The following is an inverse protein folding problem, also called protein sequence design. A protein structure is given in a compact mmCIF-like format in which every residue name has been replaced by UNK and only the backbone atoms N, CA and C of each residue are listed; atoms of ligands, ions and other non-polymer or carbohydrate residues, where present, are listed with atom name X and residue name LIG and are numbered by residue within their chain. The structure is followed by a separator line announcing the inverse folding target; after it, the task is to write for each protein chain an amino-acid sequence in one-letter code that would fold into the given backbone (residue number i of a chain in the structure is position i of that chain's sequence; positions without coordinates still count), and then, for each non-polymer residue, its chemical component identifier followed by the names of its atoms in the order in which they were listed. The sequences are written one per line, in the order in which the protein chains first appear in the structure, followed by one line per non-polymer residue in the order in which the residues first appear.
data_IF_920884556143
#
_entry.id   IF_920884556143
#
_cell.length_a   1.000
_cell.length_b   1.000
_cell.length_c   1.000
_cell.angle_alpha   90.00
_cell.angle_beta   90.00
_cell.angle_gamma   90.00
#
_symmetry.space_group_name_H-M   'P 1'
#
loop_
_entity.id
_entity.type
_entity.pdbx_description
1 polymer ?
#
# COMPACT_ATOMS: atom_id res chain seq x y z
N UNK A 1 -3.89 -30.81 -32.17
CA UNK A 1 -2.30 -30.68 -31.44
C UNK A 1 -2.60 -29.26 -31.22
N UNK A 2 -2.84 -28.49 -29.91
CA UNK A 2 -2.02 -27.14 -29.98
C UNK A 2 -1.38 -27.56 -28.88
N UNK A 3 -0.16 -27.57 -28.31
CA UNK A 3 0.79 -27.76 -27.30
C UNK A 3 0.30 -26.55 -26.98
N UNK A 4 0.02 -26.60 -25.26
CA UNK A 4 -0.23 -25.39 -24.21
C UNK A 4 1.96 -25.18 -24.39
N UNK A 5 1.86 -23.44 -24.54
CA UNK A 5 3.29 -22.85 -24.19
C UNK A 5 3.09 -22.51 -22.68
N UNK A 6 3.50 -23.72 -21.94
CA UNK A 6 4.37 -23.04 -20.27
C UNK A 6 5.35 -21.90 -20.24
N UNK A 7 5.08 -20.80 -20.22
CA UNK A 7 6.53 -19.84 -19.57
C UNK A 7 6.59 -20.53 -18.19
N UNK A 8 7.43 -20.92 -18.08
CA UNK A 8 8.56 -20.97 -16.67
C UNK A 8 9.10 -19.87 -16.59
N UNK A 9 8.95 -18.93 -15.59
CA UNK A 9 9.61 -17.53 -14.76
C UNK A 9 10.47 -18.41 -13.96
N UNK A 10 11.86 -19.19 -13.87
CA UNK A 10 12.95 -19.78 -13.12
C UNK A 10 13.46 -18.54 -12.69
N UNK A 11 12.90 -17.84 -11.20
CA UNK A 11 13.80 -16.95 -10.32
C UNK A 11 14.42 -18.00 -9.19
N UNK A 12 15.51 -18.89 -9.63
CA UNK A 12 16.58 -19.32 -8.56
C UNK A 12 17.00 -18.36 -7.35
N UNK A 13 16.25 -18.08 -6.24
CA UNK A 13 17.35 -17.46 -5.38
C UNK A 13 18.24 -17.98 -4.69
N UNK A 14 19.33 -17.91 -4.63
CA UNK A 14 20.76 -18.96 -3.82
C UNK A 14 19.82 -18.98 -2.47
N UNK A 15 19.65 -20.22 -1.80
CA UNK A 15 18.99 -20.32 0.06
C UNK A 15 20.35 -21.09 0.35
N UNK A 16 21.15 -19.81 1.87
CA UNK A 16 21.88 -20.53 2.40
C UNK A 16 21.35 -20.72 3.44
N UNK A 17 21.44 -22.52 3.54
CA UNK A 17 20.60 -22.64 4.82
C UNK A 17 21.78 -23.82 5.77
N UNK A 18 22.26 -23.46 6.21
CA UNK A 18 23.41 -24.86 7.36
C UNK A 18 22.48 -24.95 8.12
N UNK A 19 22.00 -26.16 8.40
CA UNK A 19 21.75 -27.53 9.42
C UNK A 19 20.09 -26.77 9.41
N UNK A 20 19.20 -27.88 9.19
CA UNK A 20 19.13 -29.57 9.44
C UNK A 20 18.01 -29.64 10.40
N UNK A 21 17.43 -30.42 9.55
CA UNK A 21 16.39 -31.39 10.18
C UNK A 21 14.96 -31.59 9.10
N UNK A 22 15.12 -33.47 8.45
CA UNK A 22 14.27 -33.72 7.57
C UNK A 22 12.72 -33.49 8.11
N UNK A 23 11.93 -33.04 7.90
CA UNK A 23 10.29 -33.76 8.12
C UNK A 23 9.56 -33.92 6.75
N UNK A 24 9.18 -34.93 6.14
CA UNK A 24 8.44 -35.62 5.14
C UNK A 24 7.28 -34.49 4.78
N UNK A 25 7.58 -33.97 3.58
CA UNK A 25 5.65 -33.38 3.11
C UNK A 25 5.33 -34.86 2.04
N UNK A 26 4.17 -35.16 2.38
CA UNK A 26 3.47 -36.16 1.43
C UNK A 26 3.12 -34.91 0.59
N UNK A 27 3.43 -34.94 -0.68
CA UNK A 27 2.98 -34.68 -1.48
C UNK A 27 1.31 -35.33 -2.02
N UNK A 28 0.09 -34.93 -1.68
CA UNK A 28 -0.79 -35.33 -2.23
C UNK A 28 -1.21 -34.37 -3.34
N UNK A 29 -1.08 -35.38 -4.73
CA UNK A 29 -2.17 -34.80 -5.53
C UNK A 29 -3.07 -34.91 -5.65
N UNK A 30 -4.19 -34.41 -5.48
CA UNK A 30 -5.93 -33.94 -5.97
C UNK A 30 -5.68 -33.83 -7.36
N UNK A 31 -6.25 -35.76 -7.53
CA UNK A 31 -6.83 -35.72 -8.79
C UNK A 31 -8.07 -35.17 -8.69
N UNK A 32 -8.68 -34.56 -9.76
CA UNK A 32 -10.30 -34.19 -9.83
C UNK A 32 -10.49 -35.17 -11.18
N UNK A 33 -11.01 -36.16 -10.35
CA UNK A 33 -11.46 -37.20 -11.56
C UNK A 33 -12.84 -37.02 -11.53
N UNK A 34 -12.94 -36.80 -12.81
CA UNK A 34 -14.79 -36.69 -13.46
C UNK A 34 -15.00 -37.92 -14.14
N UNK A 35 -15.87 -38.67 -13.57
CA UNK A 35 -16.74 -39.62 -13.82
C UNK A 35 -17.90 -39.33 -14.80
N UNK A 36 -17.09 -39.97 -16.41
CA UNK A 36 -18.20 -39.89 -17.27
C UNK A 36 -18.87 -41.67 -17.99
N UNK A 37 -20.19 -41.22 -17.41
CA UNK A 37 -20.58 -42.63 -18.00
C UNK A 37 -20.11 -42.98 -19.64
N UNK A 38 -19.57 -44.06 -19.77
CA UNK A 38 -19.81 -44.78 -21.20
C UNK A 38 -21.24 -45.29 -21.84
N UNK A 39 -21.75 -44.55 -22.51
CA UNK A 39 -22.74 -45.33 -23.39
C UNK A 39 -21.97 -45.21 -24.74
N UNK A 40 -22.24 -46.10 -25.73
CA UNK A 40 -21.41 -46.79 -27.21
C UNK A 40 -22.62 -46.00 -27.65
N UNK A 41 -21.69 -45.28 -28.81
CA UNK A 41 -22.41 -45.31 -29.96
C UNK A 41 -21.50 -44.64 -31.60
N UNK A 42 -21.20 -45.62 -32.31
CA UNK A 42 -20.21 -45.83 -33.44
C UNK A 42 -21.55 -44.55 -33.94
N UNK A 43 -20.28 -43.36 -34.73
CA UNK A 43 -20.74 -42.80 -35.87
C UNK A 43 -19.45 -42.11 -36.28
N UNK A 44 -18.95 -42.57 -36.99
CA UNK A 44 -18.70 -41.75 -38.91
C UNK A 44 -17.24 -40.95 -38.14
N UNK A 45 -15.99 -41.01 -38.61
CA UNK A 45 -15.11 -40.60 -39.19
C UNK A 45 -15.53 -39.52 -40.25
N UNK A 46 -15.65 -38.04 -39.95
CA UNK A 46 -15.39 -37.38 -40.57
C UNK A 46 -14.51 -36.29 -40.55
N UNK A 47 -13.33 -36.04 -41.44
CA UNK A 47 -12.45 -35.50 -41.37
C UNK A 47 -12.75 -34.12 -41.29
N UNK A 48 -12.98 -33.26 -40.31
CA UNK A 48 -13.32 -31.59 -40.22
C UNK A 48 -11.88 -30.77 -40.42
N UNK A 49 -11.79 -30.59 -41.98
CA UNK A 49 -10.84 -29.74 -42.52
C UNK A 49 -10.79 -28.30 -41.90
N UNK A 50 -10.31 -28.08 -40.62
CA UNK A 50 -10.31 -26.78 -40.23
C UNK A 50 -10.40 -25.66 -41.68
N UNK A 51 -11.12 -25.27 -41.92
CA UNK A 51 -11.72 -24.22 -42.84
C UNK A 51 -11.30 -22.99 -42.04
N UNK A 52 -9.82 -22.47 -43.02
CA UNK A 52 -9.06 -21.18 -42.57
C UNK A 52 -10.05 -20.24 -43.05
N UNK A 53 -10.97 -19.55 -42.07
CA UNK A 53 -11.49 -18.53 -42.42
C UNK A 53 -11.08 -17.23 -42.76
N UNK A 54 -10.41 -17.16 -44.23
CA UNK A 54 -9.52 -15.82 -44.71
C UNK A 54 -10.59 -14.40 -44.25
N UNK A 55 -10.17 -13.92 -43.40
CA UNK A 55 -10.82 -12.53 -43.22
C UNK A 55 -10.94 -11.76 -44.76
N UNK A 56 -11.78 -11.69 -45.63
CA UNK A 56 -11.95 -11.01 -46.45
C UNK A 56 -12.87 -9.57 -47.09
N UNK A 57 -13.04 -9.33 -45.33
CA UNK A 57 -13.34 -8.01 -45.18
C UNK A 57 -12.40 -7.15 -44.98
N UNK A 58 -12.14 -6.07 -45.73
CA UNK A 58 -11.05 -5.05 -44.73
C UNK A 58 -11.17 -4.47 -43.45
N UNK A 59 -12.52 -4.40 -43.29
CA UNK A 59 -13.25 -4.03 -41.44
C UNK A 59 -12.13 -4.90 -40.94
N UNK A 60 -12.84 -6.77 -41.03
CA UNK A 60 -12.14 -7.40 -40.18
C UNK A 60 -11.08 -7.66 -40.02
N UNK A 61 -10.24 -7.33 -40.89
CA UNK A 61 -8.54 -7.55 -41.01
C UNK A 61 -8.26 -6.07 -40.51
N UNK A 62 -9.26 -4.91 -40.13
CA UNK A 62 -8.49 -4.16 -39.33
C UNK A 62 -9.09 -4.40 -37.77
N UNK A 63 -9.83 -5.01 -37.57
CA UNK A 63 -10.76 -5.09 -36.35
C UNK A 63 -9.27 -5.67 -35.83
N UNK A 64 -8.95 -7.36 -36.67
CA UNK A 64 -8.10 -7.87 -36.37
C UNK A 64 -6.42 -7.31 -35.78
N UNK A 65 -6.58 -6.57 -36.48
CA UNK A 65 -4.97 -5.82 -36.30
C UNK A 65 -5.04 -4.95 -34.74
N UNK A 66 -6.25 -4.33 -34.76
CA UNK A 66 -6.41 -3.30 -33.72
C UNK A 66 -6.25 -4.08 -32.45
N UNK A 67 -7.78 -5.37 -32.21
CA UNK A 67 -7.32 -5.86 -31.59
C UNK A 67 -5.89 -6.58 -31.03
N UNK A 68 -5.27 -7.13 -31.96
CA UNK A 68 -3.37 -7.44 -31.60
C UNK A 68 -2.55 -6.48 -31.69
N UNK A 69 -2.63 -5.41 -31.64
CA UNK A 69 -1.51 -4.23 -30.99
C UNK A 69 -1.96 -2.93 -30.41
N UNK A 70 -3.26 -3.38 -29.53
CA UNK A 70 -4.06 -2.45 -28.50
C UNK A 70 -3.70 -3.35 -27.52
N UNK A 71 -2.82 -3.84 -27.06
CA UNK A 71 -2.55 -4.57 -25.40
C UNK A 71 -1.20 -4.08 -25.51
N UNK A 72 -0.38 -4.10 -26.57
CA UNK A 72 1.19 -3.13 -26.85
C UNK A 72 0.70 -1.49 -27.02
N UNK A 73 -0.06 -1.29 -27.26
CA UNK A 73 -0.13 0.24 -27.23
C UNK A 73 -0.89 0.59 -26.18
N UNK A 74 -1.44 0.30 -25.15
CA UNK A 74 -1.59 0.12 -23.92
C UNK A 74 -0.78 0.17 -23.07
N UNK A 75 -0.01 -1.23 -23.45
CA UNK A 75 1.31 -1.41 -22.16
C UNK A 75 2.41 -0.11 -22.46
N UNK A 76 2.25 0.06 -24.04
CA UNK A 76 3.53 1.74 -24.00
C UNK A 76 2.70 2.82 -23.49
N UNK A 77 1.12 3.00 -23.33
CA UNK A 77 0.31 4.09 -22.99
C UNK A 77 1.13 4.51 -21.45
N UNK A 78 0.75 2.82 -20.68
CA UNK A 78 0.98 2.75 -19.28
C UNK A 78 2.34 3.01 -19.00
N UNK A 79 3.40 2.54 -19.23
CA UNK A 79 4.80 2.64 -18.93
C UNK A 79 5.73 4.10 -19.80
N UNK A 80 5.07 4.46 -21.02
CA UNK A 80 5.25 6.07 -20.87
C UNK A 80 4.21 7.45 -19.76
N UNK A 81 3.63 7.07 -19.05
CA UNK A 81 2.93 7.97 -17.88
C UNK A 81 3.41 7.53 -16.42
N UNK A 82 4.09 6.09 -16.37
CA UNK A 82 4.81 6.00 -14.78
C UNK A 82 5.47 7.48 -14.55
N UNK A 83 5.51 7.59 -13.32
CA UNK A 83 6.28 8.35 -13.07
C UNK A 83 6.83 8.08 -11.76
N UNK A 84 7.87 8.94 -11.29
CA UNK A 84 8.44 8.21 -10.30
C UNK A 84 8.65 10.10 -9.30
N UNK A 85 8.25 10.11 -8.13
CA UNK A 85 8.78 11.20 -7.28
C UNK A 85 9.33 11.22 -6.12
N UNK A 86 9.64 11.50 -5.20
CA UNK A 86 10.01 11.41 -4.14
C UNK A 86 9.31 12.44 -2.55
N UNK A 87 8.17 11.57 -1.58
CA UNK A 87 7.60 12.46 -1.29
C UNK A 87 8.42 13.37 -0.37
N UNK A 88 8.34 14.53 0.13
CA UNK A 88 8.65 15.81 1.04
C UNK A 88 8.89 14.99 2.29
N UNK A 89 9.99 15.74 3.07
CA UNK A 89 10.13 15.35 4.61
C UNK A 89 9.23 16.52 5.35
N UNK A 90 8.78 15.99 6.52
CA UNK A 90 7.71 16.37 7.23
C UNK A 90 6.56 16.12 6.55
N UNK A 91 6.15 15.12 6.06
CA UNK A 91 4.94 14.38 5.69
C UNK A 91 4.75 12.92 5.46
N UNK A 92 5.74 12.52 6.62
CA UNK A 92 5.19 11.26 7.04
C UNK A 92 5.07 10.70 8.76
N UNK A 93 3.56 10.76 9.08
CA UNK A 93 3.15 10.16 10.20
C UNK A 93 3.07 8.79 10.00
N UNK A 94 3.44 8.70 11.19
CA UNK A 94 3.45 7.01 11.82
C UNK A 94 1.18 6.95 11.62
N UNK A 95 0.93 5.54 11.64
CA UNK A 95 0.35 5.02 11.26
C UNK A 95 0.44 3.51 11.89
N UNK A 96 -1.31 2.81 12.61
CA UNK A 96 -0.98 1.74 12.82
C UNK A 96 -2.19 1.23 11.85
N UNK A 97 -2.16 -0.31 11.33
CA UNK A 97 -3.35 -0.77 11.12
C UNK A 97 -4.19 -1.32 11.75
N UNK A 98 -5.17 -0.35 12.06
CA UNK A 98 -6.51 -0.41 13.09
C UNK A 98 -7.11 -1.68 12.99
N UNK A 99 -7.58 -2.04 11.28
CA UNK A 99 -8.51 -3.19 11.08
C UNK A 99 -8.24 -4.31 10.65
N UNK A 100 -6.82 -4.84 11.07
CA UNK A 100 -5.89 -5.65 10.86
C UNK A 100 -5.64 -6.32 9.25
N UNK A 101 -5.51 -5.79 8.47
CA UNK A 101 -5.33 -6.35 7.18
C UNK A 101 -3.74 -6.71 6.44
N UNK A 102 -3.34 -6.56 7.82
CA UNK A 102 -1.56 -6.66 7.28
C UNK A 102 -1.09 -5.62 6.82
N UNK A 103 -1.98 -4.27 6.35
CA UNK A 103 -1.07 -3.24 5.66
C UNK A 103 -1.90 -1.86 5.97
N UNK A 104 -1.08 -0.68 6.05
CA UNK A 104 -1.81 0.65 6.09
C UNK A 104 -3.01 0.72 4.82
N UNK A 105 -3.82 1.28 4.76
CA UNK A 105 -4.60 1.37 3.58
C UNK A 105 -4.56 3.36 3.20
N UNK A 106 -4.53 3.71 2.45
CA UNK A 106 -3.69 4.89 1.84
C UNK A 106 -4.92 5.19 0.24
N UNK A 107 -5.45 6.51 0.13
CA UNK A 107 -6.24 6.69 -0.89
C UNK A 107 -4.81 6.68 -2.28
N UNK A 108 -3.88 6.94 -1.69
CA UNK A 108 -2.26 7.09 -2.86
C UNK A 108 -2.37 5.76 -2.91
N UNK A 109 -1.16 5.79 -4.03
CA UNK A 109 -0.98 4.41 -5.04
C UNK A 109 0.35 3.10 -3.85
N UNK A 110 0.88 4.13 -3.35
CA UNK A 110 2.07 3.48 -2.55
C UNK A 110 2.52 4.15 -1.02
N UNK A 111 2.46 3.74 0.36
CA UNK A 111 2.69 4.38 1.38
C UNK A 111 4.55 4.85 1.65
N UNK A 112 5.55 4.50 0.62
CA UNK A 112 6.79 4.33 0.80
C UNK A 112 7.14 5.82 0.63
N UNK A 113 8.15 6.73 0.75
CA UNK A 113 9.00 7.95 0.32
C UNK A 113 9.32 7.80 -0.84
N UNK A 114 9.43 6.55 -1.83
CA UNK A 114 9.38 6.82 -3.18
C UNK A 114 7.77 6.66 -4.19
N UNK A 115 7.48 7.41 -4.49
CA UNK A 115 6.10 7.41 -5.26
C UNK A 115 6.32 7.26 -6.42
N UNK A 116 5.16 6.18 -7.08
CA UNK A 116 5.37 5.97 -8.05
C UNK A 116 3.44 6.15 -8.53
N UNK A 117 3.26 6.78 -9.33
CA UNK A 117 2.08 7.28 -9.84
C UNK A 117 2.42 7.67 -11.76
N UNK A 118 1.04 7.76 -12.01
CA UNK A 118 0.31 7.79 -13.52
C UNK A 118 -0.25 8.57 -13.63
N UNK A 119 -0.39 9.34 -14.81
CA UNK A 119 -1.99 10.28 -14.86
C UNK A 119 -2.99 9.63 -15.27
N UNK A 120 -3.28 8.75 -14.64
CA UNK A 120 -4.60 7.99 -14.29
C UNK A 120 -5.14 8.04 -12.84
N UNK A 121 -3.37 8.14 -11.88
CA UNK A 121 -3.49 8.25 -10.45
C UNK A 121 -3.45 9.50 -9.80
N UNK A 122 -5.10 9.96 -9.95
CA UNK A 122 -5.57 10.87 -9.15
C UNK A 122 -5.88 10.29 -7.73
N UNK A 123 -5.36 10.32 -6.81
CA UNK A 123 -5.91 10.08 -5.42
C UNK A 123 -6.88 10.63 -5.20
N UNK A 124 -7.84 10.18 -4.23
CA UNK A 124 -8.63 11.26 -3.23
C UNK A 124 -7.46 11.99 -2.62
N UNK A 125 -7.56 13.41 -2.52
CA UNK A 125 -6.70 13.99 -1.47
C UNK A 125 -7.58 15.10 -0.50
N UNK A 126 -7.24 15.13 0.29
CA UNK A 126 -7.79 16.11 1.51
C UNK A 126 -7.07 16.87 1.72
N UNK A 127 -7.27 18.10 2.40
CA UNK A 127 -6.70 19.16 3.11
C UNK A 127 -6.26 19.37 4.18
N UNK A 128 -5.44 19.09 4.70
CA UNK A 128 -4.84 18.80 5.56
C UNK A 128 -3.10 19.61 6.24
N UNK A 129 -2.82 20.26 6.88
CA UNK A 129 -1.20 20.57 7.34
C UNK A 129 -0.38 19.47 8.40
N UNK A 130 0.21 18.80 7.49
CA UNK A 130 0.95 17.23 7.65
C UNK A 130 2.27 17.63 8.64
N UNK A 131 2.73 18.86 8.00
CA UNK A 131 4.22 18.78 8.90
C UNK A 131 3.77 19.78 9.74
N UNK A 132 2.67 20.52 9.98
CA UNK A 132 2.65 21.74 11.01
C UNK A 132 3.54 22.96 11.11
N UNK A 133 3.16 23.26 9.46
CA UNK A 133 4.11 24.39 9.12
C UNK A 133 3.45 25.57 9.14
N UNK A 134 2.12 25.29 9.37
CA UNK A 134 0.61 26.36 9.13
C UNK A 134 0.11 26.45 8.21
N UNK A 135 0.63 26.17 7.11
CA UNK A 135 -0.02 25.85 5.47
C UNK A 135 -0.47 24.58 5.10
N UNK A 136 -1.71 24.71 5.27
CA UNK A 136 -2.35 22.90 4.71
C UNK A 136 -1.86 22.41 3.55
N UNK A 137 -1.50 21.63 2.82
CA UNK A 137 -1.64 20.99 1.83
C UNK A 137 -2.53 19.73 1.29
N UNK A 138 -2.80 19.71 -0.07
CA UNK A 138 -3.41 18.93 -0.39
C UNK A 138 -2.94 17.14 -0.70
N UNK A 139 -3.05 16.49 0.19
CA UNK A 139 -2.43 15.24 0.17
C UNK A 139 -3.07 14.06 0.42
N UNK A 140 -2.89 12.76 -0.03
CA UNK A 140 -3.34 11.64 0.17
C UNK A 140 -3.78 11.55 1.39
N UNK A 141 -4.71 10.33 1.67
CA UNK A 141 -4.74 10.61 3.10
C UNK A 141 -5.19 8.66 3.29
N UNK A 142 -4.88 8.81 4.62
CA UNK A 142 -5.93 6.99 4.82
C UNK A 142 -7.12 6.86 4.75
N UNK A 143 -7.39 5.75 4.42
CA UNK A 143 -9.04 5.59 4.27
C UNK A 143 -10.03 5.77 5.56
N UNK A 144 -11.22 6.01 4.99
CA UNK A 144 -12.22 6.15 5.74
C UNK A 144 -12.38 4.75 7.11
N UNK A 145 -11.59 4.91 8.39
CA UNK A 145 -12.13 4.24 9.84
C UNK A 145 -11.65 2.76 9.12
N UNK A 146 -10.45 2.62 8.52
CA UNK A 146 -9.51 1.99 8.44
C UNK A 146 -8.49 1.53 9.03
N UNK A 147 -7.87 2.78 9.51
CA UNK A 147 -6.31 2.90 10.10
C UNK A 147 -6.26 3.95 11.05
N UNK A 148 -5.21 4.14 11.96
CA UNK A 148 -5.30 4.71 12.95
C UNK A 148 -3.73 5.57 12.88
N UNK A 149 -3.95 7.28 12.77
CA UNK A 149 -2.94 8.02 13.23
C UNK A 149 -2.24 7.95 14.34
N UNK A 150 -0.85 8.07 14.93
CA UNK A 150 -0.78 7.93 16.12
C UNK A 150 -0.41 9.76 16.76
N UNK A 151 -1.17 9.47 17.92
CA UNK A 151 -1.02 11.42 18.44
C UNK A 151 -0.20 11.27 19.67
N UNK A 152 0.66 11.87 19.51
CA UNK A 152 1.55 12.40 20.51
C UNK A 152 0.61 13.83 21.51
N UNK A 153 0.11 13.30 22.34
CA UNK A 153 -0.85 13.69 23.63
C UNK A 153 -0.58 14.26 25.09
N UNK A 154 0.97 14.63 24.73
CA UNK A 154 1.38 14.94 26.11
C UNK A 154 1.26 16.49 26.35
N UNK A 155 0.89 17.02 25.52
CA UNK A 155 0.63 18.55 25.67
C UNK A 155 -1.04 18.56 26.03
N UNK A 156 -2.04 17.56 26.06
CA UNK A 156 -3.38 17.34 26.57
C UNK A 156 -4.10 16.91 25.48
N UNK A 157 -5.53 17.00 26.00
CA UNK A 157 -5.84 16.31 24.90
C UNK A 157 -6.43 17.15 23.33
N UNK A 158 -6.25 16.58 22.63
CA UNK A 158 -6.35 17.38 21.03
C UNK A 158 -7.34 18.03 20.93
N UNK A 159 -7.30 19.56 20.58
CA UNK A 159 -8.53 20.11 19.88
C UNK A 159 -9.07 20.01 18.54
N UNK A 160 -10.15 20.57 18.16
CA UNK A 160 -11.07 20.50 17.36
C UNK A 160 -10.28 20.58 16.02
N UNK A 161 -9.22 21.45 15.67
CA UNK A 161 -8.30 21.51 14.77
C UNK A 161 -6.76 21.13 15.68
N UNK A 162 -6.23 19.92 15.30
CA UNK A 162 -4.92 19.77 15.34
C UNK A 162 -4.30 19.55 13.36
N UNK A 163 -3.22 19.70 13.30
CA UNK A 163 -1.98 19.79 12.39
C UNK A 163 -1.28 18.81 12.74
N UNK A 164 0.17 18.21 12.13
CA UNK A 164 1.13 17.49 12.28
C UNK A 164 1.62 17.80 13.25
N UNK A 165 1.85 18.81 13.99
CA UNK A 165 2.73 18.69 15.13
C UNK A 165 1.71 17.65 16.49
N UNK A 166 0.63 17.23 16.19
CA UNK A 166 0.17 16.18 16.75
C UNK A 166 0.42 15.04 16.56
N UNK A 167 1.04 14.29 15.72
CA UNK A 167 0.96 13.53 15.01
C UNK A 167 2.38 13.26 15.33
N UNK A 168 2.76 11.66 15.60
CA UNK A 168 4.01 11.27 15.26
C UNK A 168 4.92 11.58 13.93
N UNK A 169 5.49 11.62 13.88
CA UNK A 169 6.39 11.57 12.36
C UNK A 169 7.36 12.45 12.42
N UNK A 170 8.02 12.71 10.99
CA UNK A 170 9.68 13.32 11.39
C UNK A 170 9.24 15.14 11.40
N UNK A 171 10.20 15.66 11.24
CA UNK A 171 9.97 16.80 11.23
C UNK A 171 10.46 17.67 10.00
N UNK A 172 10.25 18.44 9.67
CA UNK A 172 10.33 19.71 8.45
C UNK A 172 11.81 19.84 8.34
N UNK A 173 12.20 20.68 9.96
CA UNK A 173 13.84 21.18 9.65
C UNK A 173 14.68 20.02 10.20
N UNK A 174 14.37 17.95 9.59
CA UNK A 174 14.94 17.26 9.86
C UNK A 174 15.81 16.86 11.07
N UNK A 175 15.57 17.65 12.00
CA UNK A 175 15.74 17.04 13.15
C UNK A 175 15.40 15.88 14.18
N UNK A 176 14.02 15.52 13.24
CA UNK A 176 13.49 13.75 14.00
C UNK A 176 13.77 13.35 12.35
N UNK A 177 14.08 12.20 11.95
CA UNK A 177 13.81 11.67 11.02
C UNK A 177 13.00 10.75 10.59
N UNK A 178 12.19 10.24 11.48
CA UNK A 178 10.90 9.50 11.07
C UNK A 178 9.88 9.45 12.63
N UNK A 179 8.74 8.77 12.17
CA UNK A 179 8.22 8.69 13.51
C UNK A 179 8.65 7.64 14.27
N UNK A 180 9.31 6.91 14.66
CA UNK A 180 9.81 5.85 15.39
C UNK A 180 10.77 6.75 16.25
N UNK A 181 11.41 7.09 15.43
CA UNK A 181 12.60 7.95 16.57
C UNK A 181 12.22 9.09 17.21
N UNK A 182 10.53 9.85 16.91
CA UNK A 182 10.10 11.03 17.72
C UNK A 182 9.45 9.70 18.96
N UNK A 183 8.89 8.32 18.66
CA UNK A 183 8.35 8.07 19.44
C UNK A 183 9.74 7.53 20.66
N UNK A 184 10.88 6.93 20.27
CA UNK A 184 11.62 6.68 21.01
C UNK A 184 11.93 7.83 22.59
N UNK A 185 11.53 9.14 22.09
CA UNK A 185 11.60 10.33 23.24
C UNK A 185 10.79 9.57 24.47
N UNK A 186 9.52 8.91 24.26
CA UNK A 186 9.15 8.46 25.63
C UNK A 186 9.83 7.32 26.22
N UNK A 187 10.59 6.53 25.90
CA UNK A 187 11.46 5.23 26.04
C UNK A 187 12.33 5.71 27.10
N UNK A 188 11.85 6.16 28.21
CA UNK A 188 12.41 6.56 29.67
C UNK A 188 14.08 6.00 29.65
N UNK A 189 13.42 4.28 30.25
CA UNK A 189 14.05 3.52 30.40
C UNK A 189 15.30 2.68 29.61
N UNK A 190 14.57 2.84 28.41
CA UNK A 190 15.49 2.47 27.01
C UNK A 190 15.67 1.13 26.74
N UNK A 191 14.23 0.24 26.95
CA UNK A 191 13.94 -0.87 26.97
C UNK A 191 13.60 -1.36 25.49
N UNK A 192 13.87 -0.27 24.23
CA UNK A 192 13.28 -0.29 22.79
C UNK A 192 11.68 -0.38 22.65
N UNK A 193 10.92 -0.34 23.97
CA UNK A 193 9.59 0.13 23.70
C UNK A 193 8.73 0.77 24.69
N UNK A 194 7.69 1.62 24.44
CA UNK A 194 6.81 2.37 24.99
C UNK A 194 6.10 1.61 25.92
N UNK A 195 6.11 1.33 27.42
CA UNK A 195 4.95 0.54 28.18
C UNK A 195 4.25 1.45 29.43
N UNK A 196 3.58 0.64 29.66
CA UNK A 196 3.55 1.31 31.38
C UNK A 196 2.74 2.90 31.95
N UNK A 197 3.70 3.37 32.47
CA UNK A 197 3.39 5.00 32.74
C UNK A 197 4.10 5.84 31.00
N UNK A 198 4.60 5.00 30.10
CA UNK A 198 5.16 6.07 29.33
C UNK A 198 4.21 6.09 27.72
N UNK A 199 2.99 5.28 28.06
CA UNK A 199 1.58 5.00 27.13
C UNK A 199 0.96 6.16 27.62
N UNK A 200 1.26 7.22 28.18
CA UNK A 200 0.17 8.58 29.23
C UNK A 200 0.66 9.05 28.06
N UNK A 201 1.39 9.34 27.03
CA UNK A 201 1.60 10.46 25.68
C UNK A 201 0.93 10.27 24.57
N UNK A 202 0.30 9.03 24.45
CA UNK A 202 -0.21 8.36 22.95
C UNK A 202 -1.66 8.27 22.86
N UNK A 203 -1.76 8.97 21.89
CA UNK A 203 -3.51 8.28 21.10
C UNK A 203 -3.20 7.96 20.03
N UNK A 204 -4.39 7.96 19.52
CA UNK A 204 -4.73 7.01 18.17
C UNK A 204 -6.42 7.91 17.61
N UNK A 205 -5.81 8.32 16.29
CA UNK A 205 -6.90 9.03 15.73
C UNK A 205 -7.40 8.20 14.41
N UNK A 206 -8.51 7.53 14.25
CA UNK A 206 -9.52 6.94 12.86
C UNK A 206 -9.99 7.56 12.34
N UNK A 207 -9.48 8.79 11.69
CA UNK A 207 -10.53 9.77 10.56
C UNK A 207 -11.42 8.91 9.77
N UNK A 208 -12.44 9.72 9.47
CA UNK A 208 -13.50 9.06 8.45
C UNK A 208 -13.01 9.60 7.03
N UNK A 209 -12.44 10.30 6.96
CA UNK A 209 -11.35 10.32 5.62
C UNK A 209 -11.77 11.95 5.36
N UNK A 210 -12.17 12.97 6.26
CA UNK A 210 -12.50 14.35 5.97
C UNK A 210 -10.98 14.95 6.57
N UNK A 211 -10.52 14.28 7.25
CA UNK A 211 -9.16 15.27 7.78
C UNK A 211 -9.49 16.08 8.72
N UNK A 212 -10.23 15.93 9.43
CA UNK A 212 -10.74 16.62 10.76
C UNK A 212 -11.03 15.96 12.07
N UNK A 213 -10.33 16.27 12.81
CA UNK A 213 -10.49 15.66 14.36
C UNK A 213 -11.77 16.00 15.21
N UNK A 214 -12.49 14.73 15.30
CA UNK A 214 -13.58 15.10 16.12
C UNK A 214 -13.75 13.67 17.34
N UNK A 215 -13.57 14.31 18.45
CA UNK A 215 -13.98 13.57 19.69
C UNK A 215 -14.46 12.00 19.79
N UNK A 216 -14.97 11.48 18.79
CA UNK A 216 -15.82 10.57 17.78
C UNK A 216 -14.26 9.39 17.70
N UNK A 217 -13.71 9.71 17.09
CA UNK A 217 -12.65 9.59 16.18
C UNK A 217 -11.90 9.26 16.98
N UNK A 218 -11.64 9.54 18.11
CA UNK A 218 -10.48 9.75 19.34
C UNK A 218 -10.52 8.29 20.05
N UNK A 219 -8.99 7.93 20.07
CA UNK A 219 -9.06 6.57 20.84
C UNK A 219 -7.72 6.30 21.85
N UNK A 220 -8.30 6.45 22.77
CA UNK A 220 -7.09 6.04 24.25
C UNK A 220 -6.02 4.74 23.90
N UNK A 221 -5.03 4.69 24.62
CA UNK A 221 -4.31 3.55 24.64
C UNK A 221 -5.13 2.56 25.64
N UNK A 222 -6.21 3.16 26.54
CA UNK A 222 -6.99 2.27 27.34
C UNK A 222 -8.08 1.55 26.17
N UNK A 223 -8.74 2.76 25.39
CA UNK A 223 -9.63 1.93 24.59
C UNK A 223 -9.20 1.01 24.01
N UNK A 224 -7.97 1.03 23.58
CA UNK A 224 -7.51 -0.11 22.49
C UNK A 224 -6.88 -1.26 23.69
N UNK A 225 -6.59 -1.40 24.74
CA UNK A 225 -5.70 -2.14 25.22
C UNK A 225 -4.29 -1.95 25.08
N UNK A 226 -4.00 -1.03 24.86
CA UNK A 226 -2.16 -0.92 24.00
C UNK A 226 -1.61 -1.44 25.73
N UNK A 227 -0.72 -2.59 25.77
CA UNK A 227 0.02 -3.00 26.60
C UNK A 227 1.80 -2.56 26.28
N UNK A 228 2.32 -2.44 24.62
CA UNK A 228 3.54 -2.28 24.57
C UNK A 228 3.46 -1.34 23.06
N UNK A 229 4.29 -0.65 22.87
CA UNK A 229 4.86 0.09 21.43
C UNK A 229 6.49 -0.20 21.04
N UNK A 230 6.56 -1.04 20.31
CA UNK A 230 8.07 -0.90 19.56
C UNK A 230 8.20 0.37 19.21
N UNK A 231 10.09 1.09 19.87
CA UNK A 231 10.61 2.10 19.22
C UNK A 231 11.44 1.91 18.48
N UNK A 232 11.80 0.67 17.40
CA UNK A 232 12.72 -0.19 16.75
C UNK A 232 11.60 -0.66 15.45
N UNK A 233 12.26 -0.12 14.39
CA UNK A 233 11.99 -0.37 12.82
C UNK A 233 12.78 -0.80 12.23
N UNK A 234 12.29 -2.22 11.27
CA UNK A 234 12.38 -2.37 9.92
C UNK A 234 12.32 -2.00 8.79
N UNK A 235 13.12 -1.52 7.98
CA UNK A 235 12.99 -1.14 6.24
C UNK A 235 12.41 -2.79 5.53
N UNK A 236 11.10 -2.51 5.04
CA UNK A 236 10.52 -3.41 4.63
C UNK A 236 10.30 -2.63 2.99
N UNK A 237 11.01 -4.09 2.01
CA UNK A 237 10.73 -3.55 0.28
C UNK A 237 9.16 -3.86 -0.01
N UNK A 238 8.31 -3.28 -0.42
CA UNK A 238 6.67 -3.56 -0.91
C UNK A 238 6.74 -3.46 -2.02
N UNK A 239 8.00 -3.63 -2.50
CA UNK A 239 8.46 -4.13 -4.35
C UNK A 239 8.09 -2.60 -5.02
N UNK A 240 8.85 -2.33 -6.18
CA UNK A 240 9.61 -1.06 -7.04
C UNK A 240 10.52 -0.58 -6.53
N UNK A 241 11.53 -1.57 -5.49
CA UNK A 241 12.82 -0.68 -5.57
C UNK A 241 12.25 0.17 -3.78
N UNK A 242 11.27 0.16 -3.36
CA UNK A 242 10.56 1.19 -2.20
C UNK A 242 10.84 0.37 -1.34
N UNK A 243 11.08 1.56 0.00
CA UNK A 243 11.09 1.13 1.37
C UNK A 243 10.14 1.62 2.20
N UNK A 244 9.48 1.09 3.14
CA UNK A 244 8.75 1.34 3.75
C UNK A 244 9.31 1.09 5.57
N UNK A 245 9.22 1.82 6.56
CA UNK A 245 9.50 1.57 7.95
C UNK A 245 8.20 1.20 8.94
N UNK A 246 8.45 0.01 9.32
CA UNK A 246 7.82 -1.21 9.90
C UNK A 246 8.10 -1.41 11.48
N UNK A 247 7.47 -1.23 12.17
CA UNK A 247 7.14 -1.31 13.29
C UNK A 247 5.72 -2.82 14.45
N UNK A 248 5.35 -3.04 15.24
CA UNK A 248 4.59 -2.91 15.83
C UNK A 248 4.36 -2.43 17.17
N UNK A 249 2.85 -2.78 17.64
CA UNK A 249 2.48 -2.72 18.46
C UNK A 249 1.50 -3.90 19.25
N UNK A 250 1.30 -4.34 20.70
CA UNK A 250 0.86 -5.50 20.95
C UNK A 250 -0.72 -4.39 21.73
N UNK A 251 -1.52 -5.04 21.59
CA UNK A 251 -3.12 -4.59 22.30
C UNK A 251 -3.69 -6.40 22.58
N UNK A 252 -4.10 -5.89 23.92
CA UNK A 252 -5.06 -6.94 24.21
C UNK A 252 -6.11 -7.26 23.58
N UNK A 253 -6.96 -6.52 22.69
CA UNK A 253 -8.22 -5.93 22.08
C UNK A 253 -7.88 -6.57 20.38
N UNK A 254 -6.64 -5.78 20.07
CA UNK A 254 -6.16 -6.57 18.62
C UNK A 254 -5.27 -7.20 18.18
N UNK A 255 -4.35 -7.32 19.51
CA UNK A 255 -3.32 -8.52 19.50
C UNK A 255 -2.08 -7.83 18.71
N UNK A 256 -1.01 -8.60 18.10
CA UNK A 256 -0.03 -7.79 17.12
C UNK A 256 -0.31 -6.67 16.29
N UNK A 257 -0.45 -5.32 15.72
CA UNK A 257 -0.36 -4.40 15.46
C UNK A 257 0.09 -3.93 14.45
N UNK A 258 0.31 -4.04 13.55
CA UNK A 258 1.39 -3.64 12.40
C UNK A 258 1.62 -1.85 12.60
N UNK A 259 2.61 -1.22 12.05
CA UNK A 259 2.91 0.19 12.68
C UNK A 259 3.71 0.47 10.90
N UNK A 260 3.54 1.29 10.68
CA UNK A 260 4.13 2.19 9.58
C UNK A 260 4.40 3.64 9.47
N UNK A 261 5.63 3.95 9.66
CA UNK A 261 5.56 5.63 8.80
C UNK A 261 5.53 5.85 7.30
N UNK A 262 4.33 6.21 7.06
CA UNK A 262 3.74 6.47 5.95
C UNK A 262 4.09 7.58 5.45
N UNK A 263 4.87 7.93 4.12
CA UNK A 263 5.27 9.25 3.32
C UNK A 263 3.85 9.51 2.68
N UNK A 264 3.27 11.01 3.09
CA UNK A 264 1.84 11.29 1.99
C UNK A 264 2.59 11.72 0.49
N UNK A 265 1.71 11.72 -0.20
CA UNK A 265 2.06 12.30 -1.24
C UNK A 265 1.21 13.99 -1.70
N UNK A 266 2.13 14.92 -1.89
CA UNK A 266 1.19 16.25 -2.27
C UNK A 266 0.83 16.14 -3.46
N UNK A 267 -0.46 17.03 -3.73
CA UNK A 267 -0.36 17.16 -4.93
C UNK A 267 -0.33 17.78 -6.07
N UNK A 268 0.91 18.73 -5.22
CA UNK A 268 1.60 19.52 -6.06
C UNK A 268 2.96 18.87 -6.52
N UNK A 269 3.38 18.02 -5.75
CA UNK A 269 4.67 17.15 -5.87
C UNK A 269 3.89 16.30 -7.34
N UNK A 270 3.20 15.93 -7.60
CA UNK A 270 2.20 15.48 -8.69
C UNK A 270 2.48 16.53 -10.24
N UNK A 271 3.84 17.17 -10.51
CA UNK A 271 4.27 18.24 -10.95
C UNK A 271 3.11 18.75 -12.44
N UNK A 272 2.66 19.97 -12.50
CA UNK A 272 1.64 20.03 -13.52
C UNK A 272 2.99 20.33 -14.91
N UNK A 273 3.99 19.58 -14.87
CA UNK A 273 4.93 20.44 -16.23
C UNK A 273 4.92 18.96 -17.03
N UNK A 274 4.69 18.15 -16.74
CA UNK A 274 4.26 16.81 -17.47
C UNK A 274 2.83 16.21 -18.06
N UNK A 275 1.86 17.42 -17.74
CA UNK A 275 0.56 16.98 -17.98
C UNK A 275 0.72 17.79 -19.45
N UNK A 276 1.06 16.51 -20.89
CA UNK A 276 0.52 17.11 -21.94
C UNK A 276 -1.01 17.96 -22.15
N UNK A 277 -1.93 17.15 -20.80
CA UNK A 277 -3.21 16.98 -21.06
C UNK A 277 -3.55 18.68 -20.55
N UNK A 278 -3.03 19.28 -19.52
CA UNK A 278 -2.92 20.46 -18.45
C UNK A 278 -2.60 21.42 -19.61
N UNK A 279 -1.58 21.32 -20.70
CA UNK A 279 -1.76 22.85 -21.69
C UNK A 279 -2.68 22.66 -22.82
N UNK A 280 -3.77 21.81 -22.63
CA UNK A 280 -4.56 21.68 -23.76
C UNK A 280 -5.78 22.11 -23.15
N UNK A 281 -6.38 21.90 -21.97
CA UNK A 281 -7.56 22.24 -21.47
C UNK A 281 -7.21 23.35 -19.63
N UNK A 282 -7.07 24.71 -19.84
CA UNK A 282 -6.78 25.24 -18.64
C UNK A 282 -8.33 25.24 -17.82
N UNK A 283 -8.56 25.42 -16.44
CA UNK A 283 -9.84 25.38 -16.18
C UNK A 283 -10.41 26.88 -16.18
#
# INVERSE_FOLDING_TARGET
MFRSLVLYADTELPVNVRGGHRLPYLTQRKKCSFFGRETGGEVGMAGRAKSKQVLKNPLDKLVLKLTLMMPAVLLMIYVSTVKQTIARAGDCPLIIDFNGNGRIDITGHTQSRQKLYTVFSVGKYVTFDVNGDGEPDQIDWVRPNTDAFVLDIRRGTPPRDIDGSWLFGDSVDGSIENGFVRLSELDVDGSGAIDGAELAGIGFWVDDGDAKFSPNEFKTVSDLQVTSIETTFVEEDIGYGVNTLVGSMESQTLGTVRMEDVWFLNSQEVEPRDNAVGRYFPS
#
